data_IF_684898581083
#
_entry.id   IF_684898581083
#
_cell.length_a   1.000
_cell.length_b   1.000
_cell.length_c   1.000
_cell.angle_alpha   90.00
_cell.angle_beta   90.00
_cell.angle_gamma   90.00
#
_symmetry.space_group_name_H-M   'P 1'
#
loop_
_entity.id
_entity.type
_entity.pdbx_description
1 polymer ?
#
# COMPACT_ATOMS: atom_id res chain seq x y z
N UNK A 1 45.73 -23.75 -53.46
CA UNK A 1 44.39 -23.20 -53.22
C UNK A 1 43.69 -24.62 -52.37
N UNK A 2 43.55 -24.45 -51.10
CA UNK A 2 43.47 -26.02 -50.43
C UNK A 2 42.10 -25.53 -50.02
N UNK A 3 41.35 -26.59 -50.21
CA UNK A 3 40.11 -27.13 -49.64
C UNK A 3 39.55 -27.30 -48.14
N UNK A 4 38.26 -26.32 -48.13
CA UNK A 4 37.74 -25.85 -46.88
C UNK A 4 36.83 -26.76 -46.49
N UNK A 5 37.32 -27.91 -45.66
CA UNK A 5 36.55 -28.39 -44.87
C UNK A 5 34.63 -28.50 -44.51
N UNK A 6 33.47 -28.87 -44.69
CA UNK A 6 32.80 -28.80 -43.78
C UNK A 6 33.02 -28.85 -42.19
N UNK A 7 32.25 -27.87 -41.23
CA UNK A 7 32.26 -26.97 -40.19
C UNK A 7 31.61 -28.05 -39.11
N UNK A 8 32.26 -28.61 -37.92
CA UNK A 8 31.67 -29.69 -37.12
C UNK A 8 30.37 -28.68 -36.39
N UNK A 9 30.17 -29.44 -35.87
CA UNK A 9 28.88 -29.23 -34.66
C UNK A 9 28.97 -29.03 -33.37
N UNK A 10 28.94 -27.72 -32.83
CA UNK A 10 29.00 -27.49 -31.36
C UNK A 10 28.51 -28.00 -30.28
N UNK A 11 29.03 -29.13 -29.77
CA UNK A 11 28.65 -30.32 -28.62
C UNK A 11 29.39 -30.47 -27.95
N UNK A 12 29.56 -29.68 -26.33
CA UNK A 12 30.49 -30.22 -25.33
C UNK A 12 31.70 -28.97 -25.22
N UNK A 13 32.13 -27.91 -24.66
CA UNK A 13 33.03 -27.49 -24.49
C UNK A 13 33.07 -27.93 -23.10
N UNK A 14 34.25 -28.12 -22.79
CA UNK A 14 35.83 -29.42 -21.59
C UNK A 14 35.13 -28.96 -20.34
N UNK A 15 35.07 -30.28 -19.41
CA UNK A 15 35.03 -30.13 -17.70
C UNK A 15 36.48 -29.80 -17.66
N UNK A 16 36.53 -28.54 -17.50
CA UNK A 16 37.72 -27.88 -16.84
C UNK A 16 38.08 -28.14 -15.20
N UNK A 17 38.46 -29.27 -14.47
CA UNK A 17 38.53 -29.71 -12.90
C UNK A 17 39.86 -29.46 -12.67
N UNK A 18 39.66 -28.39 -11.92
CA UNK A 18 40.93 -27.96 -11.54
C UNK A 18 41.28 -28.73 -10.41
N UNK A 19 42.84 -29.11 -10.21
CA UNK A 19 43.13 -29.65 -8.88
C UNK A 19 43.21 -28.80 -7.80
N UNK A 20 42.43 -28.98 -6.81
CA UNK A 20 42.57 -28.49 -5.10
C UNK A 20 41.96 -27.29 -4.82
N UNK A 21 41.08 -27.19 -5.55
CA UNK A 21 39.87 -25.94 -4.84
C UNK A 21 39.00 -26.54 -4.06
N UNK A 22 38.92 -26.00 -2.78
CA UNK A 22 38.20 -26.43 -2.02
C UNK A 22 37.14 -24.91 -2.03
N UNK A 23 35.74 -24.95 -2.72
CA UNK A 23 35.07 -24.17 -2.46
C UNK A 23 33.90 -24.39 -1.80
N UNK A 24 34.22 -24.14 -0.44
CA UNK A 24 32.86 -23.87 0.37
C UNK A 24 32.26 -22.68 0.11
N UNK A 25 31.54 -22.74 -0.57
CA UNK A 25 30.40 -21.76 -1.34
C UNK A 25 29.19 -21.93 -1.24
N UNK A 26 28.20 -22.04 -0.35
CA UNK A 26 26.95 -22.05 -0.34
C UNK A 26 25.81 -21.65 -1.78
N UNK A 27 26.08 -21.96 -2.84
CA UNK A 27 24.86 -20.77 -3.29
C UNK A 27 23.70 -21.31 -2.82
N UNK A 28 23.31 -20.60 -2.01
CA UNK A 28 21.69 -21.04 -0.86
C UNK A 28 20.98 -20.53 -1.78
N UNK A 29 20.37 -20.96 -2.94
CA UNK A 29 19.03 -20.93 -3.47
C UNK A 29 17.95 -20.78 -2.53
N UNK A 30 17.59 -19.53 -2.45
CA UNK A 30 16.45 -18.90 -1.12
C UNK A 30 15.28 -19.82 -1.89
N UNK A 31 14.79 -21.36 -1.99
CA UNK A 31 13.94 -21.87 -2.16
C UNK A 31 13.03 -21.43 -1.42
N UNK A 32 12.00 -20.48 -1.87
CA UNK A 32 10.34 -19.85 -1.02
C UNK A 32 9.75 -21.36 -0.59
N UNK A 33 9.82 -21.75 0.37
CA UNK A 33 9.01 -22.86 0.70
C UNK A 33 7.29 -22.57 0.61
N UNK A 34 7.14 -23.21 -0.72
CA UNK A 34 5.42 -22.85 -1.38
C UNK A 34 4.42 -24.23 -0.28
N UNK A 35 4.11 -24.26 0.75
CA UNK A 35 4.18 -25.03 1.39
C UNK A 35 2.67 -24.62 2.47
N UNK A 36 1.42 -24.56 2.28
CA UNK A 36 0.70 -23.84 2.83
C UNK A 36 0.83 -23.75 4.28
N UNK A 37 1.36 -24.81 5.04
CA UNK A 37 1.50 -25.00 6.69
C UNK A 37 2.58 -23.68 6.87
N UNK A 38 3.46 -23.00 6.10
CA UNK A 38 4.69 -22.19 6.52
C UNK A 38 4.00 -20.80 5.95
N UNK A 39 2.48 -20.78 5.34
CA UNK A 39 2.10 -19.04 5.08
C UNK A 39 1.22 -18.73 6.62
N UNK A 40 0.74 -19.67 7.71
CA UNK A 40 0.01 -19.45 8.57
C UNK A 40 0.89 -19.06 9.87
N UNK A 41 1.75 -19.89 9.73
CA UNK A 41 3.64 -19.34 10.02
C UNK A 41 3.70 -17.68 10.62
N UNK A 42 3.80 -17.18 8.98
CA UNK A 42 4.27 -16.09 8.88
C UNK A 42 3.20 -14.97 8.62
N UNK A 43 2.10 -15.27 8.39
CA UNK A 43 1.15 -14.53 8.71
C UNK A 43 0.76 -14.21 10.46
N UNK A 44 0.56 -15.25 11.24
CA UNK A 44 0.79 -15.05 12.76
C UNK A 44 1.71 -14.03 13.35
N UNK A 45 2.83 -14.73 12.89
CA UNK A 45 4.15 -13.67 13.53
C UNK A 45 3.67 -12.31 12.63
N UNK A 46 3.65 -12.17 11.52
CA UNK A 46 3.16 -10.73 11.08
C UNK A 46 2.56 -10.02 11.99
N UNK A 47 1.38 -10.62 12.17
CA UNK A 47 0.02 -10.02 12.83
C UNK A 47 0.07 -9.47 14.50
N UNK A 48 0.86 -10.22 15.28
CA UNK A 48 1.34 -9.82 16.04
C UNK A 48 2.28 -8.49 16.59
N UNK A 49 3.42 -7.94 15.24
CA UNK A 49 3.72 -6.96 15.64
C UNK A 49 3.32 -5.50 14.91
N UNK A 50 2.18 -6.04 13.82
CA UNK A 50 1.42 -5.11 13.33
C UNK A 50 0.65 -4.58 14.66
N UNK A 51 -0.55 -5.59 15.36
CA UNK A 51 -1.04 -4.89 16.27
C UNK A 51 -0.63 -4.44 17.35
N UNK A 52 0.82 -4.88 17.81
CA UNK A 52 1.53 -3.92 18.56
C UNK A 52 1.59 -2.58 18.10
N UNK A 53 2.30 -2.63 16.95
CA UNK A 53 2.77 -0.82 16.44
C UNK A 53 1.32 -0.40 16.35
N UNK A 54 0.07 -1.16 15.62
CA UNK A 54 -0.93 0.09 15.83
C UNK A 54 -1.48 0.45 17.59
N UNK A 55 -1.31 -0.71 18.48
CA UNK A 55 -1.70 -0.24 19.88
C UNK A 55 -0.98 0.44 20.67
N UNK A 56 0.24 0.89 20.17
CA UNK A 56 1.53 1.56 20.54
C UNK A 56 0.92 3.05 19.63
N UNK A 57 0.47 3.30 18.74
CA UNK A 57 0.22 4.31 18.09
C UNK A 57 -1.20 5.24 18.87
N UNK A 58 -1.74 4.09 18.91
CA UNK A 58 -3.34 4.51 19.59
C UNK A 58 -3.00 5.09 20.88
N UNK A 59 -2.07 4.22 21.58
CA UNK A 59 -1.32 4.90 23.17
C UNK A 59 -0.61 5.79 23.36
N UNK A 60 0.21 6.06 22.19
CA UNK A 60 0.87 7.66 22.26
C UNK A 60 0.13 8.68 21.99
N UNK A 61 -0.82 8.68 21.00
CA UNK A 61 -1.75 9.04 20.50
C UNK A 61 -3.04 9.98 21.54
N UNK A 62 -3.32 9.35 22.49
CA UNK A 62 -4.08 8.97 23.73
C UNK A 62 -3.32 9.26 24.91
N UNK A 63 -2.08 9.01 24.98
CA UNK A 63 -0.85 9.73 25.92
C UNK A 63 -1.07 11.25 25.85
N UNK A 64 -0.53 11.73 24.52
CA UNK A 64 -0.53 12.99 24.33
C UNK A 64 -1.48 14.10 24.12
N UNK A 65 -2.71 13.25 23.52
CA UNK A 65 -3.82 14.19 24.24
C UNK A 65 -4.56 14.28 25.44
N UNK A 66 -4.41 12.83 26.42
CA UNK A 66 -4.61 13.61 28.02
C UNK A 66 -4.01 14.10 28.43
N UNK A 67 -2.73 14.11 27.66
CA UNK A 67 -1.65 14.98 28.77
C UNK A 67 -1.99 16.56 28.05
N UNK A 68 -1.89 16.86 27.11
CA UNK A 68 -2.29 18.19 26.25
C UNK A 68 -3.63 18.56 27.33
N UNK A 69 -4.53 17.61 27.28
CA UNK A 69 -5.85 17.82 27.89
C UNK A 69 -5.62 18.25 29.42
N UNK A 70 -4.67 17.85 30.30
CA UNK A 70 -4.88 18.07 31.75
C UNK A 70 -3.53 19.06 32.16
N UNK A 71 -2.68 19.38 31.31
CA UNK A 71 -1.44 20.40 30.75
C UNK A 71 -2.00 21.76 30.45
N UNK A 72 -2.48 21.62 29.30
CA UNK A 72 -3.50 23.22 29.18
C UNK A 72 -4.36 23.55 29.95
N UNK A 73 -3.75 25.20 29.77
CA UNK A 73 -4.93 25.90 30.41
C UNK A 73 -6.23 26.06 29.84
N UNK A 74 -7.01 25.69 30.78
CA UNK A 74 -7.98 26.25 30.95
C UNK A 74 -8.73 27.21 30.64
N UNK A 75 -8.92 28.04 29.66
CA UNK A 75 -9.27 29.23 29.12
C UNK A 75 -10.86 29.46 29.51
N UNK A 76 -11.14 30.99 29.73
CA UNK A 76 -12.76 30.86 29.95
C UNK A 76 -13.38 30.53 28.40
N UNK A 77 -14.40 29.70 28.46
CA UNK A 77 -15.48 29.91 27.05
C UNK A 77 -16.12 30.74 27.18
N UNK A 78 -15.63 31.73 26.33
CA UNK A 78 -16.44 32.76 26.04
C UNK A 78 -16.87 32.92 24.36
N UNK A 79 -17.72 33.31 24.25
CA UNK A 79 -18.57 33.28 22.25
C UNK A 79 -17.40 33.70 21.50
N UNK A 80 -16.45 34.90 22.07
CA UNK A 80 -15.79 35.23 21.80
C UNK A 80 -14.63 33.94 20.79
N UNK A 81 -14.31 33.55 21.79
CA UNK A 81 -13.25 32.18 21.93
C UNK A 81 -13.83 31.12 21.18
N UNK A 82 -15.00 30.89 21.02
CA UNK A 82 -15.74 29.79 20.67
C UNK A 82 -16.29 30.01 19.01
N UNK A 83 -16.32 31.57 18.82
CA UNK A 83 -16.45 31.55 17.46
C UNK A 83 -15.55 31.49 16.07
N UNK A 84 -15.56 31.30 15.03
CA UNK A 84 -14.89 30.75 13.77
C UNK A 84 -13.69 32.24 13.64
N UNK A 85 -12.46 31.56 13.28
CA UNK A 85 -11.43 32.90 13.53
C UNK A 85 -11.86 33.45 12.00
N UNK A 86 -12.17 34.67 12.55
CA UNK A 86 -12.13 35.68 11.16
C UNK A 86 -11.77 36.91 11.62
N UNK A 87 -10.21 37.06 11.75
CA UNK A 87 -9.71 37.94 12.37
C UNK A 87 -10.26 39.44 13.42
N UNK A 88 -11.43 39.06 13.95
CA UNK A 88 -12.28 39.52 14.91
C UNK A 88 -13.44 40.11 14.55
N UNK A 89 -13.95 39.69 13.41
CA UNK A 89 -15.12 39.68 12.52
C UNK A 89 -16.18 38.64 12.65
N UNK A 90 -17.03 39.34 13.00
CA UNK A 90 -18.28 38.28 13.24
C UNK A 90 -19.06 37.53 12.09
N UNK A 91 -18.55 36.83 12.07
CA UNK A 91 -18.55 35.66 10.41
C UNK A 91 -19.45 34.63 10.88
N UNK A 92 -21.21 34.60 10.07
CA UNK A 92 -21.95 33.95 10.21
C UNK A 92 -21.13 32.13 9.88
N UNK A 93 -21.66 31.30 10.32
CA UNK A 93 -21.39 30.07 10.08
C UNK A 93 -21.89 29.36 9.00
N UNK A 94 -20.71 29.76 7.95
CA UNK A 94 -21.06 29.47 6.29
C UNK A 94 -20.25 28.22 6.36
N UNK A 95 -20.92 27.26 6.18
CA UNK A 95 -19.92 25.67 5.95
C UNK A 95 -19.81 25.86 4.74
N UNK A 96 -18.47 26.00 4.15
CA UNK A 96 -17.76 26.34 2.82
C UNK A 96 -18.63 25.39 1.97
N UNK A 97 -19.33 26.08 0.73
CA UNK A 97 -19.75 24.44 -0.54
C UNK A 97 -18.73 24.27 -1.51
N UNK A 98 -17.86 22.79 -0.93
CA UNK A 98 -17.21 22.47 -1.85
C UNK A 98 -17.59 22.19 -3.15
N UNK A 99 -17.35 22.17 -4.02
CA UNK A 99 -17.73 21.96 -5.39
C UNK A 99 -17.51 20.21 -5.41
N UNK A 100 -18.41 19.51 -5.22
CA UNK A 100 -18.54 18.24 -5.03
C UNK A 100 -18.45 17.81 -6.71
N UNK A 101 -18.31 18.41 -7.79
CA UNK A 101 -17.83 17.68 -8.91
C UNK A 101 -16.19 17.60 -8.99
N UNK A 102 -16.03 18.73 -8.24
CA UNK A 102 -14.24 18.55 -8.73
C UNK A 102 -13.39 17.88 -7.50
N UNK A 103 -14.64 17.42 -6.12
CA UNK A 103 -13.89 16.57 -5.37
C UNK A 103 -14.15 15.35 -5.51
N UNK A 104 -15.02 15.03 -6.12
CA UNK A 104 -15.27 13.50 -6.77
C UNK A 104 -14.43 13.21 -8.12
N UNK A 105 -13.89 13.58 -8.40
CA UNK A 105 -12.86 13.83 -9.75
C UNK A 105 -11.80 13.61 -8.81
N UNK A 106 -11.53 14.01 -8.21
CA UNK A 106 -9.88 14.02 -7.59
C UNK A 106 -10.19 12.79 -6.49
N UNK A 107 -10.73 12.17 -6.15
CA UNK A 107 -11.16 10.80 -5.13
C UNK A 107 -11.08 9.90 -6.41
N UNK A 108 -11.70 10.07 -7.34
CA UNK A 108 -11.63 9.16 -8.19
C UNK A 108 -10.18 8.60 -9.75
N UNK A 109 -10.05 9.83 -9.31
CA UNK A 109 -8.16 9.93 -9.75
C UNK A 109 -7.05 9.69 -8.96
N UNK A 110 -7.26 9.73 -7.35
CA UNK A 110 -6.50 9.46 -6.54
C UNK A 110 -6.96 7.43 -6.48
N UNK A 111 -7.97 7.09 -6.29
CA UNK A 111 -8.11 5.61 -6.12
C UNK A 111 -8.03 4.80 -7.57
N UNK A 112 -7.95 5.70 -8.97
CA UNK A 112 -7.17 4.82 -10.21
C UNK A 112 -6.15 4.71 -9.77
N UNK A 113 -5.05 5.58 -9.08
CA UNK A 113 -4.07 5.55 -9.11
C UNK A 113 -3.24 4.54 -8.00
N UNK A 114 -4.23 4.83 -6.62
CA UNK A 114 -3.90 4.13 -5.84
C UNK A 114 -4.18 1.95 -5.96
N UNK A 115 -4.86 2.14 -6.65
CA UNK A 115 -5.28 0.57 -6.88
C UNK A 115 -4.19 -0.03 -8.35
N UNK A 116 -3.87 0.95 -9.21
CA UNK A 116 -2.94 0.58 -10.26
C UNK A 116 -1.84 0.44 -9.53
N UNK A 117 -1.33 0.72 -8.45
CA UNK A 117 0.62 0.14 -7.51
C UNK A 117 0.17 -1.24 -7.29
N UNK A 118 -0.77 -1.70 -6.64
CA UNK A 118 -0.76 -2.86 -6.12
C UNK A 118 -0.92 -3.61 -7.20
N UNK A 119 -1.59 -3.70 -7.94
CA UNK A 119 -1.96 -4.45 -9.01
C UNK A 119 -0.84 -5.32 -9.99
N UNK A 120 -0.15 -4.03 -10.08
CA UNK A 120 1.16 -4.35 -10.97
C UNK A 120 2.34 -4.28 -10.36
N UNK A 121 2.88 -4.47 -8.48
CA UNK A 121 2.99 -4.95 -7.93
C UNK A 121 2.80 -6.19 -7.63
N UNK A 122 1.55 -6.92 -7.72
CA UNK A 122 1.08 -8.27 -7.36
C UNK A 122 1.53 -9.47 -8.89
N UNK A 123 1.12 -8.58 -9.61
CA UNK A 123 1.28 -9.15 -10.85
C UNK A 123 2.47 -9.51 -11.13
N UNK A 124 3.84 -8.67 -11.03
CA UNK A 124 4.96 -8.67 -11.33
C UNK A 124 5.72 -9.86 -9.85
N UNK A 125 4.53 -10.21 -8.92
CA UNK A 125 5.61 -11.21 -7.88
C UNK A 125 4.54 -12.35 -8.04
N UNK A 126 3.87 -12.49 -9.33
CA UNK A 126 3.02 -13.66 -9.91
C UNK A 126 1.91 -14.26 -8.68
N UNK A 127 1.42 -13.07 -7.74
CA UNK A 127 0.36 -13.36 -6.91
C UNK A 127 -0.73 -12.68 -7.86
N UNK A 128 -1.76 -13.94 -9.18
CA UNK A 128 -2.42 -13.69 -9.54
C UNK A 128 -4.01 -13.88 -8.85
N UNK A 129 -4.20 -14.80 -7.63
CA UNK A 129 -5.08 -14.98 -7.09
C UNK A 129 -5.50 -13.63 -5.79
N UNK A 130 -4.34 -13.01 -5.93
CA UNK A 130 -4.39 -11.92 -4.70
C UNK A 130 -4.75 -10.81 -5.38
N UNK A 131 -4.26 -10.87 -6.31
CA UNK A 131 -4.25 -9.32 -7.82
C UNK A 131 -5.73 -9.39 -7.55
N UNK A 132 -6.22 -10.97 -8.18
CA UNK A 132 -8.17 -10.75 -8.68
C UNK A 132 -8.62 -11.09 -7.67
N UNK A 133 -8.47 -10.87 -6.46
CA UNK A 133 -9.35 -10.32 -5.23
C UNK A 133 -9.33 -9.06 -4.94
N UNK A 134 -8.25 -8.43 -5.12
CA UNK A 134 -7.92 -6.72 -5.32
C UNK A 134 -8.65 -6.14 -6.01
N UNK A 135 -8.96 -6.64 -7.58
CA UNK A 135 -9.46 -5.94 -8.70
C UNK A 135 -10.60 -5.99 -8.00
N UNK A 136 -11.12 -7.16 -7.45
CA UNK A 136 -12.85 -7.22 -7.48
C UNK A 136 -13.27 -6.21 -5.96
N UNK A 137 -12.61 -5.99 -4.90
CA UNK A 137 -12.53 -5.22 -4.24
C UNK A 137 -12.63 -3.77 -4.33
N UNK A 138 -11.90 -3.37 -5.49
CA UNK A 138 -11.70 -2.29 -6.45
C UNK A 138 -12.77 -1.99 -6.92
N UNK A 139 -13.28 -3.29 -8.24
CA UNK A 139 -14.52 -2.86 -8.77
C UNK A 139 -16.01 -2.58 -7.86
N UNK A 140 -16.21 -2.97 -6.95
CA UNK A 140 -17.20 -2.44 -6.02
C UNK A 140 -16.91 -1.41 -5.30
N UNK A 141 -15.36 -0.92 -4.67
CA UNK A 141 -15.36 0.67 -4.59
C UNK A 141 -15.05 1.55 -5.37
N UNK A 142 -15.30 1.11 -6.44
CA UNK A 142 -15.39 1.92 -7.51
C UNK A 142 -17.31 2.48 -7.66
N UNK A 143 -17.94 1.01 -8.31
CA UNK A 143 -18.82 1.03 -8.40
C UNK A 143 -20.09 1.43 -7.63
N UNK A 144 -19.54 1.83 -6.07
CA UNK A 144 -20.64 2.32 -5.39
C UNK A 144 -20.60 3.67 -5.25
N UNK A 145 -19.66 4.85 -5.29
CA UNK A 145 -20.18 6.20 -5.57
C UNK A 145 -20.40 6.21 -7.28
N UNK A 146 -19.99 5.32 -8.25
CA UNK A 146 -19.81 5.72 -9.67
C UNK A 146 -21.64 5.36 -10.18
N UNK A 147 -22.35 4.67 -9.02
CA UNK A 147 -23.67 4.52 -9.15
C UNK A 147 -24.62 5.71 -8.30
N UNK A 148 -24.12 6.09 -7.28
CA UNK A 148 -24.63 6.83 -6.00
C UNK A 148 -24.40 8.53 -6.85
N UNK A 149 -23.56 8.74 -7.83
CA UNK A 149 -23.25 10.10 -8.49
C UNK A 149 -24.29 9.73 -9.78
N UNK A 150 -24.12 8.47 -10.51
CA UNK A 150 -25.43 8.49 -11.76
C UNK A 150 -27.17 8.64 -11.08
N UNK A 151 -27.18 8.18 -9.43
CA UNK A 151 -28.69 8.59 -8.99
C UNK A 151 -28.60 10.42 -8.89
N UNK A 152 -27.40 10.83 -8.31
CA UNK A 152 -27.53 12.18 -8.43
C UNK A 152 -27.79 13.16 -9.62
N UNK A 153 -26.80 12.76 -10.67
CA UNK A 153 -26.75 13.26 -11.98
C UNK A 153 -28.53 13.19 -12.48
N UNK A 154 -29.15 12.27 -12.81
CA UNK A 154 -29.89 11.77 -13.60
C UNK A 154 -31.39 12.59 -13.01
N UNK A 155 -31.32 13.46 -11.47
CA UNK A 155 -32.02 14.00 -11.14
C UNK A 155 -32.19 15.39 -11.75
#
# INVERSE_FOLDING_TARGET
MPEIGPPAPPGRLPLFSPPGARVTGLLKVYTYPSGPQVWWGYMAEGLYPLGIVFALSLLITSVLYLAGRALGARGSMSEAGLSPYACGEHMPPIRPRMDMSKFFTYVLLFLAFDITVPIVALAILGHYLQATVYLAIILMAISTPALYLRELVGR
#
